data_IF_675739082066
#
_entry.id   IF_675739082066
#
_cell.length_a   1.000
_cell.length_b   1.000
_cell.length_c   1.000
_cell.angle_alpha   90.00
_cell.angle_beta   90.00
_cell.angle_gamma   90.00
#
_symmetry.space_group_name_H-M   'P 1'
#
loop_
_entity.id
_entity.type
_entity.pdbx_description
1 polymer ?
#
# COMPACT_ATOMS: atom_id res chain seq x y z
N UNK A 1 -14.36 -8.39 2.88
CA UNK A 1 -12.91 -8.48 2.63
C UNK A 1 -13.38 -8.19 0.81
N UNK A 2 -12.79 -7.42 0.36
CA UNK A 2 -12.94 -7.42 -1.08
C UNK A 2 -10.99 -7.80 -1.47
N UNK A 3 -11.40 -8.06 -2.20
CA UNK A 3 -9.89 -8.00 -3.36
C UNK A 3 -9.31 -7.09 -4.04
N UNK A 4 -8.45 -6.28 -4.18
CA UNK A 4 -7.90 -5.27 -4.96
C UNK A 4 -7.44 -5.81 -6.12
N UNK A 5 -8.27 -5.41 -7.50
CA UNK A 5 -7.36 -5.67 -8.74
C UNK A 5 -6.49 -4.24 -9.19
N UNK A 6 -6.17 -4.55 -10.36
CA UNK A 6 -6.03 -3.10 -11.38
C UNK A 6 -6.58 -2.32 -11.74
N UNK A 7 -7.72 -1.35 -10.89
CA UNK A 7 -7.83 -0.37 -11.60
C UNK A 7 -9.59 -0.48 -11.21
N UNK A 8 -9.19 -1.38 -10.11
CA UNK A 8 -10.39 -1.48 -9.21
C UNK A 8 -10.83 -0.12 -8.21
N UNK A 9 -12.38 -0.08 -8.23
CA UNK A 9 -12.62 1.63 -7.88
C UNK A 9 -12.68 1.03 -5.69
N UNK A 10 -12.61 1.44 -5.54
CA UNK A 10 -12.98 1.84 -4.07
C UNK A 10 -13.56 2.93 -3.24
N UNK A 11 -14.35 3.16 -2.66
CA UNK A 11 -15.19 4.62 -2.03
C UNK A 11 -14.23 4.92 -0.49
N UNK A 12 -13.75 5.91 -0.60
CA UNK A 12 -12.83 6.39 0.73
C UNK A 12 -13.11 5.17 1.98
N UNK A 13 -14.25 5.24 2.37
CA UNK A 13 -14.99 4.41 3.34
C UNK A 13 -14.24 3.48 3.38
N UNK A 14 -14.28 2.51 2.38
CA UNK A 14 -13.81 1.08 2.56
C UNK A 14 -12.26 1.01 2.69
N UNK A 15 -11.17 2.32 2.63
CA UNK A 15 -9.70 2.16 2.43
C UNK A 15 -9.60 3.24 4.12
N UNK A 16 -10.43 3.28 4.97
CA UNK A 16 -10.65 3.99 6.00
C UNK A 16 -9.05 3.49 7.05
N UNK A 17 -9.21 2.10 6.89
CA UNK A 17 -8.50 1.24 7.41
C UNK A 17 -7.31 0.59 6.75
N UNK A 18 -6.13 0.56 7.52
CA UNK A 18 -5.18 -0.44 6.59
C UNK A 18 -5.59 -1.86 6.27
N UNK A 19 -5.40 -2.19 5.12
CA UNK A 19 -5.74 -3.25 4.11
C UNK A 19 -4.64 -4.21 5.03
N UNK A 20 -5.02 -6.03 4.86
CA UNK A 20 -4.79 -6.76 4.80
C UNK A 20 -3.41 -6.97 3.39
N UNK A 21 -2.79 -7.24 3.23
CA UNK A 21 -1.22 -7.26 2.43
C UNK A 21 -0.90 -8.70 2.58
N UNK A 22 -0.72 -9.70 1.64
CA UNK A 22 0.02 -10.86 1.59
C UNK A 22 0.73 -10.82 0.88
N UNK A 23 1.48 -11.54 0.67
CA UNK A 23 3.03 -11.52 -0.51
C UNK A 23 3.43 -13.12 -0.72
N UNK A 24 2.96 -13.93 -1.21
CA UNK A 24 2.75 -15.14 -1.84
C UNK A 24 4.19 -15.52 -2.79
N UNK A 25 4.92 -14.08 -2.85
CA UNK A 25 6.24 -14.07 -3.73
C UNK A 25 7.40 -14.62 -3.24
N UNK A 26 7.97 -15.53 -3.58
CA UNK A 26 9.80 -15.53 -3.03
C UNK A 26 9.94 -17.02 -2.30
N UNK A 27 10.42 -17.14 -1.38
CA UNK A 27 11.18 -18.04 -0.55
C UNK A 27 11.29 -17.89 0.70
N UNK A 28 12.16 -18.38 1.72
CA UNK A 28 12.04 -18.00 3.21
C UNK A 28 13.39 -17.46 3.69
N UNK A 29 14.11 -16.92 2.49
CA UNK A 29 15.19 -16.10 2.10
C UNK A 29 15.02 -14.60 1.68
N UNK A 30 13.70 -14.37 1.02
CA UNK A 30 13.33 -13.36 0.06
C UNK A 30 12.47 -12.43 1.21
N UNK A 31 12.95 -10.99 1.00
CA UNK A 31 12.39 -10.15 1.48
C UNK A 31 11.68 -8.94 0.29
N UNK A 32 10.86 -8.01 1.33
CA UNK A 32 9.80 -7.25 0.24
C UNK A 32 9.28 -6.46 0.93
N UNK A 33 9.37 -5.15 0.21
CA UNK A 33 8.81 -3.31 0.57
C UNK A 33 7.64 -3.52 0.06
N UNK A 34 6.67 -3.38 0.69
CA UNK A 34 5.36 -2.30 0.49
C UNK A 34 5.38 -1.05 0.16
N UNK A 35 5.11 -0.33 -0.65
CA UNK A 35 4.78 0.87 -0.94
C UNK A 35 3.42 1.40 -1.63
N UNK A 36 2.31 2.40 -0.70
CA UNK A 36 1.53 2.84 -1.46
C UNK A 36 1.83 4.36 -1.68
N UNK A 37 1.50 4.37 -2.43
CA UNK A 37 1.36 5.65 -3.14
C UNK A 37 0.48 6.16 -4.27
N UNK A 38 0.25 7.81 -4.24
CA UNK A 38 -0.96 8.58 -5.26
C UNK A 38 -0.02 9.33 -5.96
N UNK A 39 0.02 8.95 -7.11
CA UNK A 39 0.99 10.12 -8.51
C UNK A 39 0.45 10.60 -8.77
N UNK A 40 -1.00 11.04 -8.49
CA UNK A 40 -1.91 11.88 -8.95
C UNK A 40 -2.37 12.97 -7.72
N UNK A 41 -1.53 13.36 -6.79
CA UNK A 41 -1.90 14.48 -5.83
C UNK A 41 -1.54 15.96 -6.25
N UNK A 42 -2.26 16.88 -5.75
CA UNK A 42 -3.89 16.94 -5.30
C UNK A 42 -5.14 16.16 -6.44
N UNK A 43 -4.28 16.42 -7.97
CA UNK A 43 -5.55 16.12 -8.68
C UNK A 43 -4.89 15.61 -9.87
N UNK A 44 -4.85 14.39 -10.91
CA UNK A 44 -4.50 13.61 -11.81
C UNK A 44 -4.33 14.39 -12.96
N UNK A 45 -4.75 15.51 -13.30
CA UNK A 45 -5.40 16.68 -14.02
C UNK A 45 -4.09 17.93 -13.75
N UNK A 46 -3.34 17.98 -12.56
CA UNK A 46 -2.06 19.09 -11.92
C UNK A 46 -1.31 18.48 -10.82
N UNK A 47 -0.88 17.31 -11.37
CA UNK A 47 -0.31 16.32 -9.97
C UNK A 47 0.85 16.84 -9.23
N UNK A 48 0.95 18.38 -9.14
CA UNK A 48 2.37 18.82 -8.36
C UNK A 48 2.82 18.68 -6.80
N UNK A 49 2.07 18.02 -6.37
CA UNK A 49 2.65 17.00 -5.10
C UNK A 49 2.52 15.46 -5.42
N UNK A 50 2.67 14.94 -6.60
CA UNK A 50 3.30 13.73 -6.92
C UNK A 50 4.79 13.63 -6.03
N UNK A 51 5.06 12.38 -5.31
CA UNK A 51 4.49 11.42 -5.19
C UNK A 51 4.09 11.47 -3.66
N UNK A 52 2.61 11.29 -3.14
CA UNK A 52 2.13 11.44 -1.89
C UNK A 52 2.86 9.41 -1.39
N UNK A 53 3.48 9.60 -0.47
CA UNK A 53 3.22 7.99 -0.38
C UNK A 53 2.02 7.51 1.49
N UNK A 54 1.39 7.01 0.86
CA UNK A 54 0.40 6.77 2.57
C UNK A 54 0.90 5.48 2.75
N UNK A 55 2.33 4.61 2.65
CA UNK A 55 2.19 3.67 3.72
C UNK A 55 3.43 2.91 3.22
N UNK A 56 4.32 2.94 4.20
CA UNK A 56 6.10 1.74 3.39
C UNK A 56 5.71 0.63 4.94
N UNK A 57 6.22 -0.81 4.51
CA UNK A 57 6.56 -1.72 5.29
C UNK A 57 8.18 -2.13 4.65
N UNK A 58 8.73 -2.33 5.21
CA UNK A 58 10.25 -3.02 4.82
C UNK A 58 10.41 -4.06 5.61
N UNK A 59 11.22 -5.04 5.09
CA UNK A 59 11.63 -5.75 5.50
C UNK A 59 10.40 -7.43 5.60
N UNK A 60 9.43 -7.25 4.62
CA UNK A 60 8.76 -8.79 4.78
C UNK A 60 9.26 -9.51 4.49
N UNK A 61 9.03 -10.89 5.04
CA UNK A 61 9.46 -12.10 4.64
C UNK A 61 8.88 -13.01 3.74
N UNK A 62 9.29 -13.55 2.86
CA UNK A 62 8.50 -13.85 1.59
C UNK A 62 7.37 -15.04 2.13
N UNK A 63 5.81 -15.31 1.43
CA UNK A 63 5.26 -16.22 1.96
C UNK A 63 4.71 -15.91 3.27
N UNK A 64 4.87 -14.45 4.15
CA UNK A 64 3.82 -13.95 4.80
C UNK A 64 3.32 -12.56 4.67
N UNK A 65 3.13 -11.79 5.70
CA UNK A 65 1.66 -10.78 5.44
C UNK A 65 3.03 -9.48 6.29
N UNK A 66 2.53 -8.37 5.88
CA UNK A 66 2.70 -7.63 6.28
C UNK A 66 3.05 -6.95 7.88
N UNK A 67 1.98 -7.99 7.96
CA UNK A 67 2.51 -7.77 10.13
C UNK A 67 3.76 -8.67 10.25
N UNK A 68 4.35 -8.86 9.44
CA UNK A 68 6.11 -9.42 9.84
C UNK A 68 6.77 -8.33 9.46
N UNK A 69 7.02 -7.59 8.71
CA UNK A 69 7.81 -6.59 8.36
C UNK A 69 7.79 -5.41 9.59
N UNK A 70 8.89 -4.16 8.92
CA UNK A 70 9.02 -3.35 9.94
C UNK A 70 8.24 -2.00 9.29
N UNK A 71 7.28 -1.43 9.73
CA UNK A 71 6.50 0.07 9.19
C UNK A 71 7.56 0.94 9.56
N UNK A 72 7.91 1.66 8.50
CA UNK A 72 8.58 2.76 8.02
C UNK A 72 7.99 4.05 8.22
N UNK A 73 6.66 4.14 7.45
CA UNK A 73 6.05 5.23 7.51
C UNK A 73 3.86 4.35 7.85
N UNK A 74 3.92 4.68 8.31
CA UNK A 74 2.29 4.61 9.14
C UNK A 74 1.14 4.29 8.26
N UNK A 75 0.16 3.61 7.67
CA UNK A 75 -0.85 3.81 6.63
C UNK A 75 -1.96 5.42 7.31
N UNK A 76 -1.93 6.11 6.31
CA UNK A 76 -2.58 7.33 5.64
C UNK A 76 -3.24 6.79 4.87
N UNK A 77 -4.84 6.81 5.20
CA UNK A 77 -6.09 6.58 4.46
C UNK A 77 -5.78 7.75 3.30
N UNK A 78 -5.64 7.25 2.10
CA UNK A 78 -6.50 7.88 0.67
C UNK A 78 -7.47 9.33 0.88
N UNK A 79 -7.43 9.99 0.60
CA UNK A 79 -7.81 11.48 0.66
C UNK A 79 -8.37 12.13 -0.51
N UNK A 80 -8.45 11.60 -1.94
CA UNK A 80 -8.16 12.41 -2.84
C UNK A 80 -9.31 13.88 -3.12
#
# INVERSE_FOLDING_TARGET
>A
NELSFNGYEFVPSAVATKPRVQVDGGNATSYFTLVLTDPDAPTSGNPYLREIVHWIVSDIPGRTDVSHGRELLSYASPNP
#
